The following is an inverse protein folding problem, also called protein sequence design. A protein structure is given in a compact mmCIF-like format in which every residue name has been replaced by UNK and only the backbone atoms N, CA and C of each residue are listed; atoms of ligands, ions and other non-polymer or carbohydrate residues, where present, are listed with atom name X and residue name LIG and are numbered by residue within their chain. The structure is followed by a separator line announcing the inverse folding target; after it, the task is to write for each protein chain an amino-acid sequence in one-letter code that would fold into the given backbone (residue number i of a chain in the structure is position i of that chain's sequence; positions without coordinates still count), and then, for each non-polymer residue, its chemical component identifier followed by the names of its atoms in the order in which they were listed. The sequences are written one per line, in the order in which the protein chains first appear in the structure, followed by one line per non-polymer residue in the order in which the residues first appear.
data_IF_450410911972
#
_entry.id   IF_450410911972
#
_cell.length_a   1.000
_cell.length_b   1.000
_cell.length_c   1.000
_cell.angle_alpha   90.00
_cell.angle_beta   90.00
_cell.angle_gamma   90.00
#
_symmetry.space_group_name_H-M   'P 1'
#
loop_
_entity.id
_entity.type
_entity.pdbx_description
1 polymer ?
#
# COMPACT_ATOMS: atom_id res chain seq x y z
N UNK A 1 -0.79 127.58 7.02
CA UNK A 1 -2.13 127.10 7.65
C UNK A 1 -2.17 125.53 7.49
N UNK A 2 -2.62 125.35 8.97
CA UNK A 2 -2.03 123.65 9.60
C UNK A 2 -3.17 123.09 8.85
N UNK A 3 -2.28 121.86 8.35
CA UNK A 3 -2.80 120.57 8.36
C UNK A 3 -3.27 119.87 9.35
N UNK A 4 -4.44 119.45 9.59
CA UNK A 4 -5.34 118.54 10.95
C UNK A 4 -4.99 117.28 10.81
N UNK A 5 -4.19 116.31 10.60
CA UNK A 5 -4.52 115.18 10.70
C UNK A 5 -4.92 115.00 11.88
N UNK A 6 -5.88 114.02 11.98
CA UNK A 6 -7.12 113.26 13.06
C UNK A 6 -5.82 111.73 13.54
N UNK A 7 -5.85 112.31 14.74
CA UNK A 7 -5.43 110.75 15.64
C UNK A 7 -6.37 109.70 15.59
N UNK A 8 -5.95 108.83 15.19
CA UNK A 8 -7.23 107.58 15.75
C UNK A 8 -7.26 107.08 16.93
N UNK A 9 -8.66 106.87 17.31
CA UNK A 9 -9.03 107.06 18.78
C UNK A 9 -8.68 105.52 19.34
N UNK A 10 -8.01 105.36 19.86
CA UNK A 10 -7.70 104.21 20.76
C UNK A 10 -8.99 103.73 21.97
N UNK A 11 -9.70 103.05 21.20
CA UNK A 11 -11.19 102.17 21.67
C UNK A 11 -10.50 101.53 22.93
N UNK A 12 -11.07 101.12 23.90
CA UNK A 12 -10.94 100.23 24.98
C UNK A 12 -11.13 98.96 23.44
N UNK A 13 -10.10 97.66 23.93
CA UNK A 13 -10.43 96.74 22.84
C UNK A 13 -11.21 95.64 23.91
N UNK A 14 -12.23 95.50 24.10
CA UNK A 14 -13.31 94.48 24.70
C UNK A 14 -12.45 93.01 23.91
N UNK A 15 -12.42 92.44 25.08
CA UNK A 15 -11.42 90.58 24.99
C UNK A 15 -12.77 89.94 24.52
N UNK A 16 -12.70 89.34 22.89
CA UNK A 16 -13.69 88.57 22.71
C UNK A 16 -14.19 87.69 23.55
N UNK A 17 -15.67 87.29 23.85
CA UNK A 17 -16.20 86.65 24.93
C UNK A 17 -15.65 85.02 24.76
N UNK A 18 -15.65 84.69 23.57
CA UNK A 18 -15.47 82.94 22.99
C UNK A 18 -14.46 82.92 21.65
N UNK A 19 -14.13 81.90 21.60
CA UNK A 19 -12.79 81.80 20.54
C UNK A 19 -13.20 82.11 19.51
N UNK A 20 -14.40 81.41 19.25
CA UNK A 20 -15.31 81.46 17.87
C UNK A 20 -15.26 83.19 17.29
N UNK A 21 -15.22 84.35 18.41
CA UNK A 21 -15.18 85.70 18.21
C UNK A 21 -13.85 86.23 17.72
N UNK A 22 -12.59 84.92 17.88
CA UNK A 22 -11.19 85.66 18.00
C UNK A 22 -11.27 86.08 16.29
N UNK A 23 -10.47 87.44 16.40
CA UNK A 23 -10.25 87.72 14.52
C UNK A 23 -8.43 88.04 14.81
N UNK A 24 -8.22 88.20 13.61
CA UNK A 24 -6.75 88.93 13.67
C UNK A 24 -7.00 90.19 14.34
N UNK A 25 -7.53 91.05 13.97
CA UNK A 25 -7.62 92.26 14.65
C UNK A 25 -8.03 92.39 15.85
N UNK A 26 -8.36 91.74 16.81
CA UNK A 26 -8.88 91.19 18.21
C UNK A 26 -8.45 89.99 18.64
N UNK A 27 -7.18 89.55 19.09
CA UNK A 27 -7.04 88.44 19.35
C UNK A 27 -7.04 88.15 20.89
N UNK A 28 -7.09 86.96 21.09
CA UNK A 28 -7.09 86.23 22.88
C UNK A 28 -5.66 86.74 23.21
N UNK A 29 -4.68 86.89 24.48
CA UNK A 29 -4.10 86.90 24.81
C UNK A 29 -3.65 85.50 25.23
N UNK A 30 -2.84 84.98 24.56
CA UNK A 30 -2.01 83.28 24.94
C UNK A 30 -2.33 82.64 26.19
N UNK A 31 -2.04 83.71 27.27
CA UNK A 31 -2.35 83.35 28.88
C UNK A 31 -4.17 82.70 28.80
N UNK A 32 -4.91 83.82 28.45
CA UNK A 32 -6.47 83.35 28.82
C UNK A 32 -6.38 82.27 27.84
N UNK A 33 -5.95 82.16 26.87
CA UNK A 33 -6.17 80.73 25.79
C UNK A 33 -6.20 79.62 26.68
N UNK A 34 -4.89 79.61 27.25
CA UNK A 34 -4.39 78.83 28.37
C UNK A 34 -5.30 78.60 29.76
N UNK A 35 -5.78 79.15 29.87
CA UNK A 35 -6.79 79.11 31.18
C UNK A 35 -7.94 78.66 31.09
N UNK A 36 -8.69 79.12 30.18
CA UNK A 36 -9.53 78.73 29.27
C UNK A 36 -9.64 77.40 28.84
N UNK A 37 -8.44 76.47 28.26
CA UNK A 37 -8.53 75.40 27.93
C UNK A 37 -7.81 74.06 29.49
N UNK A 38 -7.72 75.26 30.15
CA UNK A 38 -7.32 74.39 31.63
C UNK A 38 -8.61 74.14 32.19
N UNK A 39 -9.41 75.23 32.23
CA UNK A 39 -10.71 75.34 32.74
C UNK A 39 -11.58 74.46 32.18
N UNK A 40 -11.36 73.98 31.02
CA UNK A 40 -12.14 72.83 30.26
C UNK A 40 -11.94 71.67 30.46
N UNK A 41 -10.52 71.15 30.76
CA UNK A 41 -10.09 70.16 30.74
C UNK A 41 -10.29 69.54 32.56
N UNK A 42 -10.08 70.72 33.31
CA UNK A 42 -10.35 70.37 34.82
C UNK A 42 -12.12 69.40 35.06
N UNK A 43 -12.67 70.19 34.19
CA UNK A 43 -14.34 69.82 34.35
C UNK A 43 -14.48 68.62 33.82
N UNK A 44 -13.97 67.65 33.11
CA UNK A 44 -13.89 66.40 32.79
C UNK A 44 -13.58 65.46 34.26
N UNK A 45 -14.76 64.72 34.15
CA UNK A 45 -14.67 64.11 35.41
C UNK A 45 -13.48 62.92 35.33
N UNK A 46 -13.45 62.54 36.39
CA UNK A 46 -12.43 61.15 36.97
C UNK A 46 -12.97 59.95 35.44
N UNK A 47 -11.89 59.00 34.96
CA UNK A 47 -12.58 57.75 34.19
C UNK A 47 -11.74 56.51 35.27
N UNK A 48 -12.21 55.24 35.05
CA UNK A 48 -11.39 54.38 35.41
C UNK A 48 -10.93 53.53 33.63
N UNK A 49 -9.40 53.73 33.61
CA UNK A 49 -8.62 53.33 32.70
C UNK A 49 -8.22 52.50 32.95
N UNK A 50 -8.02 51.55 31.64
CA UNK A 50 -7.29 50.27 31.83
C UNK A 50 -6.28 50.12 30.80
N UNK A 51 -4.86 49.85 31.47
CA UNK A 51 -3.45 49.91 30.92
C UNK A 51 -2.23 49.29 31.45
N UNK A 52 -1.51 49.35 30.44
CA UNK A 52 0.17 48.73 31.15
C UNK A 52 0.88 50.19 31.86
N UNK A 53 1.77 50.10 32.56
CA UNK A 53 2.71 50.77 32.73
C UNK A 53 4.17 50.29 31.86
N UNK A 54 4.27 51.38 31.23
CA UNK A 54 5.87 51.29 30.69
C UNK A 54 6.72 52.14 31.10
N UNK A 55 6.56 52.91 31.88
CA UNK A 55 7.59 53.60 32.78
C UNK A 55 6.54 54.09 34.17
N UNK A 56 7.95 53.68 35.05
CA UNK A 56 7.32 54.17 36.16
C UNK A 56 8.48 55.14 37.57
N UNK A 57 8.58 56.26 37.19
CA UNK A 57 9.61 57.15 37.82
C UNK A 57 9.10 57.49 39.10
N UNK A 58 9.93 56.73 40.37
CA UNK A 58 9.53 57.62 42.22
C UNK A 58 10.50 59.00 42.01
N UNK A 59 9.93 59.71 42.13
CA UNK A 59 10.41 61.39 42.30
C UNK A 59 9.49 61.69 43.79
N UNK A 60 10.69 61.28 45.21
CA UNK A 60 9.99 61.88 46.55
C UNK A 60 8.33 61.56 46.62
N UNK A 61 7.78 62.39 47.11
CA UNK A 61 6.12 62.08 47.31
C UNK A 61 5.55 61.93 46.09
N UNK A 62 5.90 62.02 45.03
CA UNK A 62 5.15 61.39 43.74
C UNK A 62 5.69 60.87 43.14
N UNK A 63 5.19 59.93 42.08
CA UNK A 63 5.55 59.10 40.83
C UNK A 63 5.05 59.44 39.57
N UNK A 64 5.82 59.57 38.87
CA UNK A 64 5.85 59.81 37.39
C UNK A 64 5.21 58.12 36.58
N UNK A 65 4.16 58.08 35.70
CA UNK A 65 4.35 56.97 34.71
C UNK A 65 3.75 56.88 33.90
N UNK A 66 3.79 56.10 32.81
CA UNK A 66 3.52 56.57 31.41
C UNK A 66 2.04 55.08 31.67
N UNK A 67 0.84 55.19 30.94
CA UNK A 67 0.12 54.25 30.60
C UNK A 67 0.11 54.13 29.04
N UNK A 68 0.44 53.15 28.99
CA UNK A 68 0.07 52.72 27.66
C UNK A 68 -1.62 51.99 27.40
N UNK A 69 -2.37 52.02 26.21
CA UNK A 69 -3.62 51.39 26.36
C UNK A 69 -3.07 49.65 25.97
N UNK A 70 -4.15 49.03 26.14
CA UNK A 70 -3.77 47.47 26.02
C UNK A 70 -3.86 46.85 24.88
N UNK A 71 -4.63 47.84 23.64
CA UNK A 71 -4.88 47.03 22.40
C UNK A 71 -4.71 48.08 21.49
N UNK A 72 -4.25 49.16 21.81
CA UNK A 72 -4.25 50.75 20.91
C UNK A 72 -2.64 51.07 21.01
N UNK A 73 -2.21 51.45 20.19
CA UNK A 73 -0.62 52.53 20.53
C UNK A 73 -1.25 53.76 20.78
N UNK A 74 -1.73 53.85 21.88
CA UNK A 74 -2.06 55.03 22.65
C UNK A 74 -1.52 55.18 24.16
N UNK A 75 -0.29 56.09 24.13
CA UNK A 75 -0.04 56.54 25.66
C UNK A 75 -0.21 58.01 26.23
N UNK A 76 -0.66 57.70 27.61
CA UNK A 76 -0.55 59.15 28.01
C UNK A 76 0.20 59.07 29.16
N UNK A 77 1.03 60.41 29.62
CA UNK A 77 1.44 60.64 31.36
C UNK A 77 0.75 60.49 32.04
N UNK A 78 1.26 60.09 33.46
CA UNK A 78 0.08 60.20 34.01
C UNK A 78 1.28 60.61 35.32
N UNK A 79 0.58 61.57 37.06
CA UNK A 79 1.23 61.61 38.10
C UNK A 79 0.00 60.72 39.01
N UNK A 80 1.32 60.31 39.91
CA UNK A 80 0.41 59.30 41.28
C UNK A 80 1.20 59.65 42.13
N UNK A 81 0.25 60.18 43.58
CA UNK A 81 1.21 60.37 45.03
C UNK A 81 1.88 58.89 45.38
N UNK A 82 2.77 59.05 45.64
CA UNK A 82 3.39 57.72 46.40
C UNK A 82 2.65 56.70 47.21
N UNK A 83 1.93 57.92 47.88
CA UNK A 83 1.06 57.52 49.04
C UNK A 83 -0.15 55.98 48.52
N UNK A 84 -0.41 56.71 47.12
CA UNK A 84 -1.62 55.96 46.37
C UNK A 84 -1.35 54.22 46.36
N UNK A 85 0.46 54.59 45.43
CA UNK A 85 1.24 53.10 45.19
C UNK A 85 1.33 52.17 45.86
N UNK A 86 1.52 52.41 47.46
CA UNK A 86 2.05 51.77 48.61
C UNK A 86 0.52 51.47 49.40
N UNK A 87 -0.36 51.67 48.83
CA UNK A 87 -1.85 51.44 48.99
C UNK A 87 -2.15 50.07 48.52
N UNK A 88 -1.37 49.22 47.63
CA UNK A 88 -1.87 48.46 46.73
C UNK A 88 -0.87 46.96 47.58
N UNK A 89 -1.72 46.02 47.19
CA UNK A 89 -0.84 44.81 48.65
C UNK A 89 0.03 44.08 47.26
N UNK A 90 0.02 44.51 45.70
CA UNK A 90 1.37 44.13 45.04
C UNK A 90 2.00 45.15 44.46
N UNK A 91 3.04 45.42 44.37
CA UNK A 91 4.18 45.93 44.16
C UNK A 91 3.71 46.43 42.10
N UNK A 92 4.13 47.68 42.10
CA UNK A 92 3.51 48.32 40.41
C UNK A 92 4.87 47.84 39.92
N UNK A 93 4.99 47.27 38.82
CA UNK A 93 6.47 47.07 38.10
C UNK A 93 5.91 47.59 36.83
N UNK A 94 7.41 47.76 36.24
CA UNK A 94 7.94 48.22 34.47
C UNK A 94 7.06 46.69 33.98
N UNK A 95 5.74 47.31 33.09
CA UNK A 95 4.80 45.95 32.39
C UNK A 95 3.57 45.55 32.82
N UNK A 96 3.32 46.15 34.18
CA UNK A 96 2.06 45.66 35.13
C UNK A 96 1.06 46.26 34.36
N UNK A 97 -0.04 45.24 34.07
CA UNK A 97 -1.68 45.99 33.72
C UNK A 97 -2.14 45.90 35.05
N UNK A 98 -2.54 47.25 34.55
CA UNK A 98 -3.34 48.30 36.03
C UNK A 98 -4.49 48.98 35.54
N UNK A 99 -5.57 48.44 36.84
CA UNK A 99 -6.65 49.70 36.27
C UNK A 99 -6.36 51.02 37.15
N UNK A 100 -6.51 51.75 36.49
CA UNK A 100 -5.93 53.51 37.06
C UNK A 100 -7.54 54.82 36.89
N UNK A 101 -7.82 54.86 38.12
CA UNK A 101 -8.69 56.38 38.29
C UNK A 101 -8.08 57.74 37.82
N UNK A 102 -8.27 58.14 36.50
CA UNK A 102 -7.66 59.06 36.00
C UNK A 102 -8.39 60.23 36.25
N UNK A 103 -7.61 61.88 36.34
CA UNK A 103 -8.31 62.99 36.12
C UNK A 103 -7.22 63.72 35.31
N UNK A 104 -7.91 64.22 34.17
CA UNK A 104 -7.23 65.35 33.16
C UNK A 104 -6.70 66.30 34.23
N UNK A 105 -5.52 66.60 33.99
CA UNK A 105 -4.81 68.13 34.49
C UNK A 105 -4.21 68.64 33.48
N UNK A 106 -4.51 69.91 33.13
CA UNK A 106 -3.46 70.67 32.56
C UNK A 106 -2.48 71.73 32.78
N UNK A 107 -1.35 71.28 32.72
CA UNK A 107 -0.15 72.28 33.50
C UNK A 107 0.13 73.60 32.37
N UNK A 108 -0.59 74.96 33.07
CA UNK A 108 -0.38 76.31 32.46
C UNK A 108 0.99 76.73 32.35
N UNK A 109 2.06 76.50 32.97
CA UNK A 109 3.45 76.94 32.63
C UNK A 109 4.37 76.50 31.26
N UNK A 110 3.61 74.83 31.28
CA UNK A 110 4.58 74.01 30.17
C UNK A 110 3.22 73.54 28.75
N UNK A 111 2.12 73.75 29.35
CA UNK A 111 1.10 73.67 28.08
C UNK A 111 1.06 72.17 27.51
N UNK A 112 1.18 71.02 29.01
CA UNK A 112 1.67 69.25 28.68
C UNK A 112 0.23 69.48 30.01
N UNK A 113 -0.28 68.23 28.69
CA UNK A 113 -1.56 67.36 29.66
C UNK A 113 -0.73 66.07 30.29
N UNK A 114 -1.78 66.09 31.27
CA UNK A 114 -1.00 65.19 32.37
C UNK A 114 -2.39 64.17 33.07
N UNK A 115 -2.02 63.35 33.45
CA UNK A 115 -3.02 62.40 33.78
C UNK A 115 -2.71 61.91 35.57
N UNK A 116 -3.94 63.03 36.42
CA UNK A 116 -3.58 62.85 37.79
C UNK A 116 -4.16 61.02 38.20
N UNK A 117 -3.49 60.49 38.34
CA UNK A 117 -3.87 58.87 39.42
C UNK A 117 -4.46 59.18 40.71
N UNK A 118 -5.72 59.11 40.87
CA UNK A 118 -6.52 59.23 42.09
C UNK A 118 -6.31 57.42 42.40
N UNK A 119 -7.06 56.16 42.02
CA UNK A 119 -6.55 55.01 42.51
C UNK A 119 -5.85 54.33 41.36
N UNK A 120 -5.04 53.44 41.59
CA UNK A 120 -4.23 52.60 40.57
C UNK A 120 -4.34 50.93 40.97
N UNK A 121 -4.48 50.13 40.57
CA UNK A 121 -4.61 48.83 41.04
C UNK A 121 -4.41 47.99 39.77
N UNK A 122 -3.12 46.96 40.50
CA UNK A 122 -2.78 46.27 39.94
C UNK A 122 -3.63 44.88 38.72
N UNK A 123 -3.50 44.51 37.81
CA UNK A 123 -4.64 43.59 38.02
C UNK A 123 -3.59 42.30 38.09
N UNK A 124 -4.51 41.68 39.00
CA UNK A 124 -3.96 39.98 39.40
C UNK A 124 -4.21 38.84 38.41
N UNK A 125 -3.21 38.19 38.50
CA UNK A 125 -3.20 37.27 37.14
C UNK A 125 -4.50 35.95 37.51
N UNK A 126 -5.22 35.96 39.28
CA UNK A 126 -6.20 35.16 39.14
C UNK A 126 -7.61 36.53 38.38
N UNK A 127 -7.78 37.46 38.56
CA UNK A 127 -8.69 38.15 37.53
C UNK A 127 -9.15 38.12 35.94
N UNK A 128 -7.86 37.93 35.84
CA UNK A 128 -7.27 37.76 34.29
C UNK A 128 -7.50 36.78 33.47
N UNK A 129 -6.97 35.43 34.24
CA UNK A 129 -8.02 33.98 34.26
C UNK A 129 -9.33 33.93 34.79
N UNK A 130 -10.01 34.70 35.54
CA UNK A 130 -11.29 34.59 35.36
C UNK A 130 -11.77 35.39 34.10
N UNK A 131 -11.31 36.25 33.38
CA UNK A 131 -11.74 36.45 32.41
C UNK A 131 -11.82 35.98 31.06
N UNK A 132 -10.34 35.24 31.22
CA UNK A 132 -10.48 34.28 30.09
C UNK A 132 -11.17 33.08 30.19
N UNK A 133 -11.61 32.70 31.45
CA UNK A 133 -13.23 31.40 31.56
C UNK A 133 -14.40 31.82 31.59
N UNK A 134 -14.34 33.19 31.94
CA UNK A 134 -15.75 33.28 31.22
C UNK A 134 -16.28 33.46 29.84
N UNK A 135 -14.70 34.14 29.00
CA UNK A 135 -15.06 34.08 27.24
C UNK A 135 -15.18 33.00 27.07
N UNK A 136 -14.13 31.68 27.28
CA UNK A 136 -14.60 30.51 27.44
C UNK A 136 -15.79 29.82 27.12
N UNK A 137 -16.81 30.15 28.57
CA UNK A 137 -17.82 29.75 28.66
C UNK A 137 -18.67 30.41 27.93
N UNK A 138 -18.47 31.88 27.63
CA UNK A 138 -19.20 32.43 26.75
C UNK A 138 -19.13 31.97 25.43
N UNK A 139 -18.15 31.68 24.56
CA UNK A 139 -17.74 31.18 23.29
C UNK A 139 -18.37 29.82 22.91
N UNK A 140 -18.37 28.72 24.16
CA UNK A 140 -18.95 27.31 24.38
C UNK A 140 -19.88 27.43 23.95
N UNK A 141 -21.06 28.40 24.88
CA UNK A 141 -22.15 28.35 24.98
C UNK A 141 -22.67 28.31 23.35
N UNK A 142 -22.30 29.85 22.80
CA UNK A 142 -22.39 29.88 21.35
C UNK A 142 -21.73 28.63 20.41
N UNK A 143 -21.51 27.59 20.47
CA UNK A 143 -20.89 26.73 19.62
C UNK A 143 -19.40 26.67 19.12
N UNK A 144 -18.44 27.45 19.38
CA UNK A 144 -17.67 27.93 18.46
C UNK A 144 -16.53 27.04 18.76
N UNK A 145 -16.62 26.35 19.90
CA UNK A 145 -15.17 24.60 19.87
C UNK A 145 -16.13 23.47 19.90
N UNK A 146 -16.97 23.66 19.37
CA UNK A 146 -18.05 22.33 18.78
C UNK A 146 -17.11 21.61 17.86
N UNK A 147 -16.73 20.06 18.59
CA UNK A 147 -15.77 18.94 17.68
C UNK A 147 -16.80 19.31 15.65
N UNK A 148 -18.19 19.36 15.65
CA UNK A 148 -18.92 19.46 14.63
C UNK A 148 -18.09 20.17 13.39
N UNK A 149 -17.55 21.58 14.07
CA UNK A 149 -17.34 22.30 13.36
C UNK A 149 -15.72 22.14 12.72
N UNK A 150 -14.90 21.41 13.37
CA UNK A 150 -13.54 21.36 12.68
C UNK A 150 -13.16 20.54 11.80
N UNK A 151 -12.11 20.53 11.19
CA UNK A 151 -12.55 20.54 9.48
C UNK A 151 -11.04 19.30 9.65
N UNK A 152 -11.42 18.20 8.94
CA UNK A 152 -10.09 17.55 8.84
C UNK A 152 -8.95 17.72 8.10
N UNK A 153 -8.18 17.45 8.28
CA UNK A 153 -6.41 17.81 7.96
C UNK A 153 -6.27 17.07 6.13
N UNK A 154 -5.93 17.91 5.68
CA UNK A 154 -5.50 17.10 4.46
C UNK A 154 -3.85 16.16 4.39
N UNK A 155 -4.31 14.56 4.53
CA UNK A 155 -3.49 13.57 4.48
C UNK A 155 -2.10 14.06 4.01
N UNK A 156 -2.01 14.89 2.46
CA UNK A 156 -0.78 15.14 1.70
C UNK A 156 -1.57 17.05 1.64
N UNK A 157 -0.85 17.63 2.87
CA UNK A 157 -0.64 19.07 2.52
C UNK A 157 0.59 19.31 1.15
N UNK A 158 0.31 20.42 0.11
CA UNK A 158 0.99 20.36 -0.89
C UNK A 158 1.64 22.03 -0.14
N UNK A 159 0.53 22.91 0.31
CA UNK A 159 1.36 24.32 0.86
C UNK A 159 0.83 24.75 2.61
N UNK A 160 1.85 24.74 2.81
CA UNK A 160 1.53 25.28 4.40
C UNK A 160 1.66 26.35 4.36
N UNK A 161 0.69 27.23 5.30
CA UNK A 161 0.59 28.57 5.91
C UNK A 161 1.21 28.62 6.83
N UNK A 162 1.92 29.82 7.01
CA UNK A 162 2.98 29.75 8.77
C UNK A 162 2.90 31.22 9.04
N UNK A 163 1.73 31.21 10.26
CA UNK A 163 2.17 32.54 10.82
C UNK A 163 2.86 32.39 12.33
N UNK A 164 3.93 33.03 12.18
CA UNK A 164 4.83 33.09 13.01
C UNK A 164 5.38 34.43 13.72
N UNK A 165 6.54 34.29 14.74
CA UNK A 165 6.93 35.75 14.82
C UNK A 165 8.61 35.47 13.73
N UNK A 166 8.89 36.84 13.79
CA UNK A 166 10.10 37.17 12.94
C UNK A 166 11.20 36.07 13.53
N UNK A 167 11.96 35.67 13.00
CA UNK A 167 13.67 35.09 13.30
C UNK A 167 13.12 34.18 14.38
N UNK A 168 12.20 33.92 14.53
CA UNK A 168 11.58 32.68 15.64
C UNK A 168 11.90 31.68 15.54
N UNK A 169 12.77 30.83 16.87
CA UNK A 169 13.21 29.01 16.73
C UNK A 169 11.44 28.19 16.22
N UNK A 170 10.69 28.84 17.00
CA UNK A 170 8.92 27.97 15.88
C UNK A 170 9.04 27.70 14.84
N UNK A 171 9.82 29.06 13.64
CA UNK A 171 9.51 28.61 12.33
C UNK A 171 10.85 27.78 11.98
N UNK A 172 12.09 27.82 12.25
CA UNK A 172 13.15 27.00 12.07
C UNK A 172 12.74 25.61 12.33
N UNK A 173 12.31 25.27 13.55
CA UNK A 173 11.90 24.07 14.33
C UNK A 173 10.72 23.35 12.91
N UNK A 174 9.42 23.72 12.66
CA UNK A 174 8.23 23.53 11.72
C UNK A 174 9.43 23.46 10.17
N UNK A 175 9.91 24.41 9.86
CA UNK A 175 10.52 24.30 8.24
C UNK A 175 11.42 23.00 8.57
N UNK A 176 12.53 22.83 9.28
CA UNK A 176 13.37 21.52 9.51
C UNK A 176 12.40 19.93 9.13
N UNK A 177 11.51 19.95 10.80
CA UNK A 177 10.75 19.23 11.33
C UNK A 177 9.91 18.52 9.10
N UNK A 178 9.22 19.34 8.96
CA UNK A 178 8.47 19.59 7.68
C UNK A 178 9.18 18.54 6.49
N UNK A 179 10.82 19.52 6.49
CA UNK A 179 11.47 19.21 4.90
C UNK A 179 11.86 17.79 5.23
N UNK A 180 12.43 17.42 6.66
CA UNK A 180 13.00 16.20 6.52
C UNK A 180 11.50 14.98 6.38
N UNK A 181 10.43 15.44 6.68
CA UNK A 181 9.21 14.46 6.38
C UNK A 181 8.91 14.53 5.21
N UNK A 182 8.63 15.37 4.30
CA UNK A 182 8.56 15.75 2.87
C UNK A 182 9.03 16.82 2.59
N UNK A 183 9.72 16.54 2.20
CA UNK A 183 10.89 17.73 1.20
C UNK A 183 10.23 18.69 0.00
N UNK A 184 8.98 18.24 -0.25
CA UNK A 184 8.31 18.57 -1.43
C UNK A 184 7.11 19.29 -1.04
N UNK A 185 7.34 20.11 0.65
CA UNK A 185 5.92 20.41 1.17
C UNK A 185 6.60 22.27 0.63
N UNK A 186 5.52 22.96 0.35
CA UNK A 186 5.94 24.34 -0.03
C UNK A 186 5.34 25.15 1.94
N UNK A 187 6.19 26.28 1.76
CA UNK A 187 5.75 27.24 3.09
C UNK A 187 5.05 28.12 2.37
N UNK A 188 4.09 29.23 2.58
CA UNK A 188 3.75 30.35 2.57
C UNK A 188 3.61 30.77 4.26
N UNK A 189 5.27 32.04 4.28
CA UNK A 189 5.34 32.25 5.71
C UNK A 189 4.89 34.04 5.78
N UNK A 190 4.41 33.99 7.25
CA UNK A 190 3.67 35.83 7.21
C UNK A 190 4.47 35.80 8.71
N UNK A 191 5.22 36.86 8.95
CA UNK A 191 6.27 37.09 10.03
C UNK A 191 5.24 38.13 10.31
N UNK A 192 4.64 37.85 11.50
CA UNK A 192 3.98 38.55 12.08
C UNK A 192 4.54 39.26 14.04
N UNK A 193 4.45 40.09 14.42
CA UNK A 193 4.48 39.74 15.98
C UNK A 193 3.01 39.26 16.76
N UNK A 194 4.15 38.15 17.51
CA UNK A 194 3.12 37.33 18.49
C UNK A 194 2.81 37.43 19.59
N UNK A 195 3.47 38.52 19.96
CA UNK A 195 3.30 39.01 21.30
C UNK A 195 3.15 40.74 21.44
N UNK A 196 2.72 41.54 21.66
CA UNK A 196 2.31 43.02 22.50
C UNK A 196 1.06 43.09 21.72
N UNK A 197 0.73 44.54 21.84
CA UNK A 197 -0.98 44.76 21.33
C UNK A 197 -0.71 44.70 20.19
N UNK A 198 0.29 44.61 19.45
CA UNK A 198 -0.28 45.15 18.01
C UNK A 198 -0.53 43.02 17.42
N UNK A 199 0.10 42.56 18.15
CA UNK A 199 -0.09 41.22 17.87
C UNK A 199 -1.50 40.55 17.49
N UNK A 200 -2.80 40.73 17.82
CA UNK A 200 -4.33 40.27 17.42
C UNK A 200 -4.44 40.64 16.09
N UNK A 201 -4.09 41.49 15.89
CA UNK A 201 -4.38 42.85 14.26
C UNK A 201 -3.31 42.15 13.32
N UNK A 202 -2.04 41.70 13.60
CA UNK A 202 -1.53 41.26 12.44
C UNK A 202 -1.49 39.89 12.27
N UNK A 203 -1.69 38.83 13.21
CA UNK A 203 -2.30 37.84 13.22
C UNK A 203 -3.87 37.53 12.54
N UNK A 204 -4.53 38.18 12.42
CA UNK A 204 -6.02 37.88 12.03
C UNK A 204 -6.27 38.73 11.08
N UNK A 205 -5.17 39.73 10.08
CA UNK A 205 -4.85 40.35 9.08
C UNK A 205 -4.01 39.40 8.39
N UNK A 206 -2.68 38.51 8.58
CA UNK A 206 -2.09 37.28 8.08
C UNK A 206 -2.85 36.10 7.79
N UNK A 207 -3.77 35.91 8.78
CA UNK A 207 -4.91 34.40 8.82
C UNK A 207 -5.72 34.79 7.45
N UNK A 208 -6.61 36.13 7.43
CA UNK A 208 -7.30 36.05 6.12
C UNK A 208 -6.54 36.49 4.95
N UNK A 209 -5.63 37.06 5.12
CA UNK A 209 -4.33 36.96 3.48
C UNK A 209 -3.85 35.34 3.22
N UNK A 210 -3.78 34.81 4.11
CA UNK A 210 -3.68 32.89 3.59
C UNK A 210 -4.94 32.03 3.47
N UNK A 211 -5.72 32.34 3.93
CA UNK A 211 -7.29 31.84 4.10
C UNK A 211 -8.05 32.38 2.55
N UNK A 212 -7.45 33.03 2.21
CA UNK A 212 -8.07 33.99 0.69
C UNK A 212 -7.05 33.00 -0.49
N UNK A 213 -6.32 32.46 0.00
CA UNK A 213 -5.41 31.84 -0.80
C UNK A 213 -5.99 30.14 -1.34
N UNK A 214 -6.30 29.90 -1.95
CA UNK A 214 -6.97 28.39 -2.21
C UNK A 214 -5.74 27.61 -2.63
N UNK A 215 -4.67 27.93 -2.81
CA UNK A 215 -3.33 27.10 -2.78
C UNK A 215 -2.82 26.61 -1.34
N UNK A 216 -3.82 27.33 -0.47
CA UNK A 216 -2.76 26.99 0.88
C UNK A 216 -4.36 26.03 1.57
N UNK A 217 -3.32 24.69 1.84
CA UNK A 217 -3.92 23.76 2.47
C UNK A 217 -4.24 23.40 3.83
N UNK A 218 -3.50 24.18 4.45
CA UNK A 218 -3.61 24.00 5.78
C UNK A 218 -2.94 25.54 6.42
N UNK A 219 -3.60 25.74 7.46
CA UNK A 219 -2.55 27.31 8.26
C UNK A 219 -2.47 26.86 9.84
N UNK A 220 -0.72 27.12 10.34
CA UNK A 220 -0.64 26.92 11.21
C UNK A 220 0.17 28.24 12.14
N UNK A 221 -1.00 28.78 13.07
CA UNK A 221 -0.39 29.49 13.57
C UNK A 221 0.64 29.04 15.37
N UNK A 222 2.01 29.54 14.98
CA UNK A 222 3.16 29.07 15.57
C UNK A 222 3.44 30.20 16.55
N UNK A 223 4.02 29.98 17.72
CA UNK A 223 4.58 30.70 18.70
C UNK A 223 5.87 29.57 19.36
N UNK A 224 6.89 30.49 19.26
CA UNK A 224 8.14 30.10 20.12
C UNK A 224 7.59 30.12 21.50
N UNK A 225 8.62 29.95 22.50
CA UNK A 225 8.38 30.03 24.53
C UNK A 225 8.53 31.37 24.19
N UNK A 226 8.26 31.72 25.83
CA UNK A 226 8.26 32.33 26.32
C UNK A 226 7.26 32.75 27.62
N UNK A 227 7.40 33.91 28.09
CA UNK A 227 5.96 34.29 29.25
C UNK A 227 4.51 33.84 29.28
N UNK A 228 3.79 33.72 30.36
CA UNK A 228 2.67 33.27 30.07
C UNK A 228 1.75 34.69 29.46
N UNK A 229 2.28 35.65 29.88
CA UNK A 229 1.77 37.18 29.37
C UNK A 229 1.89 37.51 28.18
N UNK A 230 2.67 36.79 27.01
CA UNK A 230 3.13 36.56 25.76
C UNK A 230 1.75 35.73 25.51
N UNK A 231 1.17 35.14 25.83
CA UNK A 231 -0.29 34.15 25.73
C UNK A 231 -1.43 34.78 25.24
N UNK A 232 -1.59 36.02 26.07
CA UNK A 232 -2.57 36.90 26.50
C UNK A 232 -3.15 36.97 24.61
N UNK A 233 -2.62 37.84 23.60
CA UNK A 233 -3.55 38.11 22.65
C UNK A 233 -3.85 36.94 21.41
N UNK A 234 -3.44 35.39 21.83
CA UNK A 234 -4.24 34.17 21.82
C UNK A 234 -5.53 34.05 22.39
N UNK A 235 -6.06 34.35 22.96
CA UNK A 235 -7.31 34.58 24.31
C UNK A 235 -8.33 35.76 23.44
N UNK A 236 -8.07 36.33 22.61
CA UNK A 236 -8.12 37.57 22.10
C UNK A 236 -9.92 36.63 21.48
N UNK A 237 -11.04 37.54 21.61
CA UNK A 237 -12.10 36.66 21.04
C UNK A 237 -12.13 37.37 19.28
N UNK A 238 -12.17 38.25 18.75
CA UNK A 238 -11.28 38.42 17.69
C UNK A 238 -10.77 37.89 16.82
N UNK A 239 -9.22 37.29 17.26
CA UNK A 239 -9.01 36.22 16.66
C UNK A 239 -9.59 35.05 16.97
N UNK A 240 -10.15 34.57 17.96
CA UNK A 240 -11.52 33.10 17.99
C UNK A 240 -12.31 33.29 16.74
N UNK A 241 -13.05 34.49 16.76
CA UNK A 241 -13.81 34.02 15.60
C UNK A 241 -13.55 34.34 14.17
N UNK A 242 -12.24 35.19 14.22
CA UNK A 242 -11.43 34.82 13.07
C UNK A 242 -11.01 33.64 12.69
N UNK A 243 -10.19 33.07 13.06
CA UNK A 243 -10.65 31.37 13.16
C UNK A 243 -11.23 30.60 13.20
N UNK A 244 -12.51 31.11 13.64
CA UNK A 244 -13.76 29.95 13.87
C UNK A 244 -14.71 30.38 11.85
N UNK A 245 -14.15 31.52 11.83
CA UNK A 245 -14.89 31.73 10.35
C UNK A 245 -13.83 31.23 9.25
N UNK A 246 -12.50 30.93 9.28
CA UNK A 246 -11.90 30.89 8.13
C UNK A 246 -12.23 29.56 7.54
N UNK A 247 -11.80 29.21 5.69
CA UNK A 247 -12.28 28.32 5.16
C UNK A 247 -11.24 27.52 5.32
N UNK A 248 -9.98 27.17 5.25
CA UNK A 248 -8.70 26.58 5.32
C UNK A 248 -8.66 25.76 6.60
N UNK A 249 -8.14 24.97 7.41
CA UNK A 249 -7.90 24.25 8.34
C UNK A 249 -6.59 24.77 8.89
N UNK A 250 -7.12 25.29 10.82
CA UNK A 250 -5.64 25.76 11.13
C UNK A 250 -5.72 25.03 12.23
N UNK A 251 -4.27 24.94 12.28
CA UNK A 251 -3.44 24.05 13.42
C UNK A 251 -2.73 25.14 14.56
N UNK A 252 -3.49 25.21 15.63
CA UNK A 252 -2.88 26.10 17.32
C UNK A 252 -1.42 25.13 17.60
N UNK A 253 -0.42 26.08 17.20
CA UNK A 253 1.17 25.55 17.85
C UNK A 253 1.59 26.15 18.73
N UNK A 254 0.93 26.65 20.03
CA UNK A 254 1.19 27.79 20.77
C UNK A 254 1.43 27.04 22.19
N UNK A 255 2.54 27.28 22.70
CA UNK A 255 2.54 26.81 24.15
C UNK A 255 3.18 25.44 24.23
N UNK A 256 3.19 25.10 25.58
CA UNK A 256 3.01 24.05 26.14
C UNK A 256 2.02 23.18 26.76
N UNK A 257 1.77 22.32 27.11
CA UNK A 257 0.71 21.25 27.63
C UNK A 257 0.01 21.93 28.97
N UNK A 258 1.01 23.42 29.48
CA UNK A 258 0.18 23.82 30.94
C UNK A 258 -0.80 25.21 30.65
N UNK A 259 -0.22 25.76 29.34
CA UNK A 259 -0.21 26.80 28.57
C UNK A 259 -1.58 26.88 27.49
N UNK A 260 -2.50 26.66 27.99
CA UNK A 260 -3.97 26.50 26.83
C UNK A 260 -4.40 27.50 26.90
N UNK A 261 -4.14 28.48 25.67
CA UNK A 261 -4.85 29.37 25.09
C UNK A 261 -6.34 29.10 24.43
N UNK A 262 -7.61 30.23 24.45
CA UNK A 262 -8.76 29.51 23.70
C UNK A 262 -8.41 29.56 22.39
N UNK A 263 -7.17 29.74 21.77
CA UNK A 263 -7.32 29.69 19.98
C UNK A 263 -6.82 27.97 20.01
N UNK A 264 -6.78 27.48 21.08
CA UNK A 264 -6.62 25.99 20.58
C UNK A 264 -7.88 25.33 20.94
N UNK A 265 -8.96 26.00 21.54
CA UNK A 265 -10.20 25.30 21.38
C UNK A 265 -10.98 25.06 19.92
N UNK A 266 -10.42 26.91 19.56
CA UNK A 266 -11.00 26.74 18.59
C UNK A 266 -10.55 26.31 16.91
N UNK A 267 -9.36 25.68 17.01
CA UNK A 267 -8.48 25.36 15.84
C UNK A 267 -8.88 23.99 15.90
N UNK A 268 -9.09 23.94 14.60
CA UNK A 268 -9.02 22.24 14.18
C UNK A 268 -8.04 20.55 14.84
N UNK A 269 -6.85 21.73 14.83
CA UNK A 269 -6.21 20.85 15.20
C UNK A 269 -5.27 22.00 16.43
N UNK A 270 -5.03 21.19 17.46
CA UNK A 270 -4.05 21.65 18.55
C UNK A 270 -2.44 20.78 18.54
N UNK A 271 -1.39 21.70 18.07
CA UNK A 271 -0.55 20.80 18.21
C UNK A 271 0.07 21.29 19.74
N UNK A 272 0.68 20.35 20.71
CA UNK A 272 1.55 20.58 21.84
C UNK A 272 2.91 21.50 21.64
N UNK A 273 3.99 21.26 20.35
CA UNK A 273 4.74 22.41 20.11
C UNK A 273 4.97 22.45 18.76
N UNK A 274 5.51 23.17 18.31
CA UNK A 274 5.93 23.62 16.74
C UNK A 274 6.53 22.43 16.31
N UNK A 275 7.45 21.43 17.09
CA UNK A 275 7.65 20.10 16.50
C UNK A 275 6.59 19.42 16.08
N UNK A 276 5.90 18.85 17.21
CA UNK A 276 4.37 18.43 17.19
C UNK A 276 3.54 18.78 16.05
N UNK A 277 3.71 20.42 15.73
CA UNK A 277 2.84 20.87 14.72
C UNK A 277 2.90 20.11 13.23
N UNK A 278 4.75 20.18 13.20
CA UNK A 278 4.90 19.66 11.94
C UNK A 278 4.72 18.13 11.54
N UNK A 279 4.78 17.55 13.10
CA UNK A 279 4.91 15.82 12.99
C UNK A 279 3.12 15.47 12.97
N UNK A 280 1.97 16.29 12.97
CA UNK A 280 0.79 16.40 12.63
C UNK A 280 0.00 16.51 11.96
N UNK A 281 1.15 17.61 10.88
CA UNK A 281 0.42 17.91 9.42
C UNK A 281 1.38 17.52 8.23
N UNK A 282 2.44 16.97 8.44
CA UNK A 282 3.28 16.52 7.59
C UNK A 282 3.85 15.15 7.78
N UNK A 283 2.67 13.92 7.17
CA UNK A 283 2.98 12.63 7.37
C UNK A 283 4.58 12.32 7.01
N UNK A 284 5.02 10.95 7.57
CA UNK A 284 6.13 10.43 6.89
C UNK A 284 6.05 9.58 6.00
N UNK A 285 6.53 9.98 4.97
CA UNK A 285 6.59 9.85 3.31
C UNK A 285 7.18 8.72 2.79
N UNK A 286 7.99 8.54 3.80
CA UNK A 286 9.30 7.17 3.78
C UNK A 286 8.44 6.40 4.36
N UNK A 287 7.66 6.27 5.14
CA UNK A 287 6.55 4.97 5.08
C UNK A 287 5.36 4.61 4.09
N UNK A 288 5.30 5.85 3.15
CA UNK A 288 3.80 5.58 2.50
C UNK A 288 4.78 5.26 1.49
N UNK A 289 5.75 5.59 0.83
CA UNK A 289 6.71 5.32 -0.04
C UNK A 289 7.27 4.11 0.19
N UNK A 290 7.33 3.33 0.98
CA UNK A 290 7.71 1.94 1.53
C UNK A 290 6.74 1.16 1.44
N UNK A 291 5.28 1.63 1.65
CA UNK A 291 4.03 1.19 1.38
C UNK A 291 3.38 0.51 -0.10
N UNK A 292 3.58 1.56 -1.16
CA UNK A 292 3.74 1.27 -2.44
C UNK A 292 5.03 0.89 -2.72
N UNK A 293 6.14 0.67 -2.55
CA UNK A 293 7.08 0.05 -3.05
C UNK A 293 6.41 -1.90 -2.39
N UNK A 294 6.19 -1.96 -1.38
CA UNK A 294 6.02 -3.32 -0.78
C UNK A 294 4.85 -3.74 -1.94
N UNK A 295 3.30 -3.48 -1.89
CA UNK A 295 2.47 -3.42 -2.97
C UNK A 295 2.98 -3.66 -4.40
N UNK A 296 3.72 -2.87 -4.88
CA UNK A 296 4.15 -2.80 -5.80
C UNK A 296 4.72 -4.37 -6.36
N UNK A 297 6.03 -4.85 -5.24
CA UNK A 297 6.48 -6.06 -5.21
C UNK A 297 5.61 -6.91 -5.04
N UNK A 298 4.70 -7.17 -4.18
CA UNK A 298 3.61 -8.08 -3.95
C UNK A 298 2.91 -8.25 -5.70
N UNK A 299 2.67 -6.82 -6.31
CA UNK A 299 2.12 -7.35 -7.70
C UNK A 299 2.96 -8.09 -8.37
N UNK A 300 4.05 -7.76 -8.61
CA UNK A 300 4.89 -8.12 -9.14
C UNK A 300 5.12 -9.76 -9.19
N UNK A 301 5.40 -9.83 -8.02
CA UNK A 301 5.33 -11.84 -7.30
C UNK A 301 3.92 -12.36 -7.64
N UNK A 302 2.85 -11.34 -7.44
CA UNK A 302 1.70 -12.16 -8.50
C UNK A 302 1.96 -12.64 -9.78
N UNK A 303 2.26 -11.56 -10.18
CA UNK A 303 1.84 -11.17 -12.48
C UNK A 303 2.87 -12.88 -12.38
N UNK A 304 4.52 -12.58 -11.53
CA UNK A 304 5.96 -14.15 -11.91
C UNK A 304 5.20 -14.92 -11.99
N UNK A 305 4.73 -15.62 -10.84
CA UNK A 305 3.51 -16.84 -10.21
C UNK A 305 2.63 -17.11 -11.37
N UNK A 306 1.85 -16.09 -11.88
CA UNK A 306 0.74 -16.40 -12.82
C UNK A 306 1.46 -17.15 -14.10
N UNK A 307 2.30 -15.79 -14.49
CA UNK A 307 2.72 -16.58 -16.08
C UNK A 307 3.63 -17.71 -16.00
N UNK A 308 4.81 -17.80 -15.01
CA UNK A 308 4.88 -18.87 -14.79
C UNK A 308 4.36 -20.85 -14.58
N UNK A 309 2.98 -20.36 -13.55
CA UNK A 309 2.02 -21.44 -13.91
C UNK A 309 1.44 -21.37 -15.08
N UNK A 310 1.23 -20.54 -15.94
CA UNK A 310 0.64 -20.82 -17.39
C UNK A 310 1.45 -21.66 -18.70
N UNK A 311 2.54 -20.71 -17.92
CA UNK A 311 3.78 -21.65 -18.56
C UNK A 311 3.96 -22.94 -18.47
N UNK A 312 4.13 -23.60 -17.64
CA UNK A 312 4.28 -24.89 -17.06
C UNK A 312 3.23 -25.58 -17.35
N UNK A 313 1.90 -24.59 -17.38
CA UNK A 313 0.53 -26.01 -17.96
C UNK A 313 0.57 -26.06 -19.01
N UNK A 314 1.36 -24.73 -19.81
CA UNK A 314 1.39 -24.85 -21.56
C UNK A 314 2.10 -26.33 -21.89
N UNK A 315 3.43 -26.07 -20.91
CA UNK A 315 4.70 -27.21 -21.32
C UNK A 315 3.94 -28.45 -20.74
N UNK A 316 3.20 -28.80 -19.85
CA UNK A 316 2.72 -29.61 -19.40
C UNK A 316 1.52 -30.78 -20.35
N UNK A 317 0.75 -29.45 -21.00
CA UNK A 317 0.19 -30.02 -22.01
C UNK A 317 0.86 -30.24 -23.46
N UNK A 318 1.73 -29.96 -23.75
CA UNK A 318 2.92 -29.82 -25.35
C UNK A 318 3.59 -31.32 -24.66
N UNK A 319 3.98 -31.33 -23.45
CA UNK A 319 4.58 -32.71 -23.43
C UNK A 319 4.03 -33.80 -22.79
N UNK A 320 2.66 -33.88 -23.16
CA UNK A 320 1.53 -35.23 -23.29
C UNK A 320 2.00 -36.22 -24.39
N UNK A 321 2.33 -36.95 -24.16
CA UNK A 321 2.12 -38.24 -25.25
C UNK A 321 1.41 -37.66 -26.87
N UNK A 322 0.13 -37.79 -26.28
CA UNK A 322 -0.68 -37.46 -27.52
C UNK A 322 -0.45 -36.45 -28.54
N UNK A 323 -0.09 -35.98 -27.80
CA UNK A 323 0.57 -34.11 -28.63
C UNK A 323 2.14 -34.00 -28.69
N UNK A 324 2.76 -34.76 -28.04
CA UNK A 324 4.26 -34.71 -28.23
C UNK A 324 4.81 -36.15 -29.01
N UNK A 325 4.48 -36.91 -29.57
CA UNK A 325 4.33 -38.47 -30.04
C UNK A 325 3.23 -38.82 -30.96
N UNK A 326 2.17 -37.94 -31.90
CA UNK A 326 1.19 -38.20 -31.81
C UNK A 326 0.89 -39.77 -32.35
N UNK A 327 2.04 -39.97 -33.37
CA UNK A 327 2.33 -41.24 -33.92
C UNK A 327 2.61 -42.31 -33.18
N UNK A 328 2.75 -42.52 -32.28
CA UNK A 328 3.32 -43.44 -31.18
C UNK A 328 2.23 -44.73 -31.49
N UNK A 329 0.48 -43.86 -30.86
CA UNK A 329 -0.68 -44.80 -31.20
C UNK A 329 -0.98 -45.94 -32.20
N UNK A 330 -0.20 -45.30 -33.74
CA UNK A 330 -0.28 -45.97 -35.07
C UNK A 330 0.64 -46.46 -35.01
N UNK A 331 2.17 -46.51 -34.52
CA UNK A 331 3.48 -47.21 -34.75
C UNK A 331 3.07 -48.71 -34.07
N UNK A 332 2.72 -48.31 -32.62
CA UNK A 332 2.57 -49.92 -31.94
C UNK A 332 1.26 -50.73 -32.72
N UNK A 333 0.29 -50.00 -33.40
CA UNK A 333 -0.59 -51.24 -34.48
C UNK A 333 -0.03 -51.32 -35.56
N UNK A 334 0.83 -50.69 -36.44
CA UNK A 334 1.95 -51.45 -37.24
C UNK A 334 2.80 -51.84 -37.10
N UNK A 335 3.62 -52.16 -35.77
CA UNK A 335 4.20 -53.16 -35.45
C UNK A 335 3.34 -54.70 -35.00
N UNK A 336 2.17 -54.22 -34.22
CA UNK A 336 1.40 -55.21 -34.35
C UNK A 336 1.00 -56.14 -35.23
N UNK A 337 0.54 -55.27 -35.68
CA UNK A 337 0.17 -55.95 -38.00
C UNK A 337 1.42 -56.28 -38.10
N UNK A 338 2.29 -56.05 -38.55
CA UNK A 338 3.84 -56.49 -38.97
C UNK A 338 3.82 -57.70 -38.00
N UNK A 339 4.08 -57.60 -37.08
CA UNK A 339 4.33 -59.06 -35.89
C UNK A 339 3.32 -60.21 -36.61
N UNK A 340 1.86 -59.95 -36.43
CA UNK A 340 0.98 -60.55 -37.02
C UNK A 340 1.15 -61.49 -38.39
N UNK A 341 1.40 -60.61 -39.33
CA UNK A 341 1.61 -60.73 -40.40
C UNK A 341 2.89 -62.06 -40.79
N UNK A 342 4.07 -61.72 -40.17
CA UNK A 342 5.31 -62.42 -39.72
C UNK A 342 5.09 -64.21 -39.19
N UNK A 343 3.63 -63.50 -38.35
CA UNK A 343 3.33 -65.24 -37.64
C UNK A 343 2.38 -65.97 -38.59
N UNK A 344 1.74 -65.20 -39.16
CA UNK A 344 0.84 -65.78 -40.15
C UNK A 344 1.51 -66.52 -41.27
N UNK A 345 2.26 -65.64 -41.81
CA UNK A 345 3.17 -66.25 -42.92
C UNK A 345 4.07 -67.49 -42.86
N UNK A 346 4.74 -67.38 -41.16
CA UNK A 346 5.40 -68.46 -40.97
C UNK A 346 4.30 -69.71 -40.85
N UNK A 347 3.26 -69.71 -40.16
CA UNK A 347 2.17 -70.69 -39.74
C UNK A 347 1.83 -71.59 -40.96
N UNK A 348 1.55 -70.61 -42.09
CA UNK A 348 1.18 -70.89 -43.54
C UNK A 348 2.21 -71.88 -43.83
N UNK A 349 3.17 -71.39 -43.95
CA UNK A 349 4.67 -72.13 -44.49
C UNK A 349 4.98 -73.20 -43.84
N UNK A 350 5.30 -73.45 -42.37
CA UNK A 350 5.17 -74.73 -41.67
C UNK A 350 4.20 -75.47 -42.25
N UNK A 351 2.63 -74.76 -42.51
CA UNK A 351 1.90 -75.72 -42.77
C UNK A 351 2.19 -76.61 -44.03
N UNK A 352 2.24 -75.47 -45.10
CA UNK A 352 2.68 -76.45 -46.11
C UNK A 352 3.86 -77.23 -46.32
N UNK A 353 4.87 -76.92 -46.02
CA UNK A 353 5.84 -77.77 -45.56
C UNK A 353 5.63 -79.20 -44.63
N UNK A 354 5.01 -79.03 -43.76
CA UNK A 354 4.82 -80.53 -42.92
C UNK A 354 3.52 -81.29 -44.38
N UNK A 355 2.38 -80.56 -44.93
CA UNK A 355 1.76 -80.80 -45.89
C UNK A 355 2.49 -81.97 -47.04
N UNK A 356 3.62 -81.16 -47.63
CA UNK A 356 4.58 -81.69 -48.73
C UNK A 356 5.60 -82.55 -47.85
N UNK A 357 6.34 -82.98 -46.63
CA UNK A 357 6.84 -83.60 -46.66
C UNK A 357 5.43 -85.47 -45.98
N UNK A 358 4.85 -84.93 -45.84
CA UNK A 358 3.59 -85.92 -45.20
C UNK A 358 3.39 -86.83 -46.86
N UNK A 359 2.37 -85.93 -47.91
CA UNK A 359 2.89 -86.36 -49.27
C UNK A 359 4.23 -87.43 -49.74
N UNK A 360 5.07 -86.45 -49.58
CA UNK A 360 6.19 -87.49 -49.62
C UNK A 360 6.67 -88.80 -49.18
N UNK A 361 6.48 -89.00 -48.06
CA UNK A 361 6.35 -89.74 -47.26
C UNK A 361 5.38 -91.46 -47.43
N UNK A 362 3.69 -90.65 -47.61
CA UNK A 362 3.22 -91.39 -48.31
C UNK A 362 3.23 -91.75 -49.55
N UNK A 363 3.60 -91.14 -50.68
CA UNK A 363 4.56 -91.74 -51.83
C UNK A 363 5.43 -92.88 -51.22
N UNK A 364 6.60 -92.49 -50.50
CA UNK A 364 7.55 -93.77 -50.41
C UNK A 364 6.98 -94.74 -49.68
N UNK A 365 6.12 -95.02 -48.72
CA UNK A 365 5.04 -96.23 -48.30
C UNK A 365 4.51 -97.15 -49.35
N UNK A 366 3.71 -96.48 -49.92
CA UNK A 366 2.90 -97.04 -50.87
C UNK A 366 4.07 -97.27 -52.10
N UNK A 367 5.56 -96.78 -52.57
CA UNK A 367 6.35 -97.24 -53.40
C UNK A 367 6.95 -98.33 -52.62
N UNK A 368 7.08 -98.52 -51.16
CA UNK A 368 7.49 -99.68 -50.65
C UNK A 368 7.05 -100.69 -50.67
N UNK A 369 5.33 -100.76 -50.19
CA UNK A 369 4.24 -101.79 -50.52
C UNK A 369 4.35 -101.99 -51.57
N UNK A 370 4.68 -101.44 -53.18
CA UNK A 370 4.45 -101.86 -53.95
C UNK A 370 4.95 -103.35 -54.57
N UNK A 371 3.88 -104.30 -54.89
CA UNK A 371 4.37 -106.01 -55.29
C UNK A 371 5.06 -106.14 -56.34
N UNK A 372 5.34 -104.68 -57.16
CA UNK A 372 6.68 -104.71 -58.43
C UNK A 372 7.57 -104.48 -57.99
N UNK A 373 7.90 -103.70 -57.12
CA UNK A 373 9.32 -103.73 -56.38
C UNK A 373 9.48 -104.77 -56.18
N UNK A 374 8.95 -105.49 -54.78
CA UNK A 374 9.41 -106.54 -54.76
C UNK A 374 9.81 -107.71 -55.66
N UNK A 375 9.06 -107.89 -56.60
CA UNK A 375 9.37 -108.75 -57.90
C UNK A 375 10.85 -108.21 -58.63
N UNK A 376 10.60 -106.79 -58.63
CA UNK A 376 11.76 -106.02 -59.44
C UNK A 376 13.54 -106.38 -58.97
N UNK A 377 13.53 -106.31 -57.29
CA UNK A 377 14.48 -107.04 -56.12
C UNK A 377 14.65 -108.66 -56.21
N UNK A 378 14.37 -108.84 -57.05
CA UNK A 378 14.48 -110.66 -57.77
C UNK A 378 13.79 -111.90 -56.97
N UNK A 379 12.30 -110.92 -56.54
CA UNK A 379 11.90 -111.85 -55.71
C UNK A 379 10.91 -112.77 -56.79
N UNK A 380 9.37 -113.82 -56.31
CA UNK A 380 8.67 -114.42 -57.35
C UNK A 380 7.48 -114.56 -56.10
N UNK A 381 6.51 -114.12 -56.75
CA UNK A 381 5.25 -114.66 -56.26
C UNK A 381 4.48 -115.99 -57.13
N UNK A 382 4.61 -117.18 -55.95
CA UNK A 382 4.04 -118.12 -56.67
C UNK A 382 2.70 -118.50 -56.47
N UNK A 383 2.02 -118.72 -57.78
CA UNK A 383 0.57 -118.90 -57.69
C UNK A 383 0.44 -120.49 -58.24
N UNK A 384 -0.86 -121.16 -57.28
CA UNK A 384 -1.02 -122.48 -57.83
C UNK A 384 -1.33 -122.30 -59.09
N UNK A 385 -1.53 -123.27 -60.84
CA UNK A 385 -2.12 -123.32 -61.59
C UNK A 385 -2.98 -124.71 -61.59
N UNK A 386 -4.00 -124.23 -62.85
CA UNK A 386 -4.43 -125.61 -63.11
C UNK A 386 -5.94 -125.99 -62.20
N UNK A 387 -6.48 -127.02 -62.34
CA UNK A 387 -7.52 -127.75 -61.89
C UNK A 387 -7.19 -127.39 -60.63
N UNK A 388 -6.26 -127.31 -59.90
CA UNK A 388 -6.11 -127.72 -58.19
C UNK A 388 -6.24 -126.01 -57.74
N UNK A 389 -5.87 -124.88 -58.38
CA UNK A 389 -6.35 -123.69 -58.04
C UNK A 389 -7.64 -123.43 -57.98
N UNK A 390 -8.49 -123.85 -58.62
CA UNK A 390 -10.25 -123.65 -59.07
C UNK A 390 -10.67 -124.21 -57.70
N UNK A 391 -10.29 -125.33 -56.92
CA UNK A 391 -10.67 -126.07 -55.69
C UNK A 391 -10.67 -124.55 -54.22
N UNK A 392 -9.45 -124.08 -54.25
CA UNK A 392 -8.75 -123.57 -52.95
C UNK A 392 -9.42 -122.02 -53.23
N UNK A 393 -9.21 -121.07 -54.21
CA UNK A 393 -9.46 -120.41 -54.77
C UNK A 393 -10.56 -119.42 -55.70
N UNK A 394 -11.51 -118.68 -55.07
CA UNK A 394 -12.61 -118.68 -55.69
C UNK A 394 -12.45 -117.98 -56.82
N UNK A 395 -11.32 -117.48 -57.23
CA UNK A 395 -10.93 -116.40 -57.93
C UNK A 395 -9.77 -116.85 -58.89
N UNK A 396 -9.15 -118.19 -58.71
CA UNK A 396 -8.64 -118.59 -59.96
C UNK A 396 -7.15 -118.46 -59.57
N UNK A 397 -6.58 -117.45 -58.44
CA UNK A 397 -5.41 -117.45 -58.28
C UNK A 397 -4.75 -117.72 -57.08
N UNK A 398 -4.29 -118.56 -56.16
CA UNK A 398 -4.07 -119.18 -54.85
C UNK A 398 -2.55 -118.75 -54.89
N UNK A 399 -1.82 -117.59 -54.15
CA UNK A 399 -0.85 -117.48 -53.77
C UNK A 399 0.00 -118.87 -52.48
N UNK A 400 1.13 -119.59 -53.01
CA UNK A 400 1.14 -120.11 -52.41
C UNK A 400 2.68 -119.76 -50.99
N UNK A 401 2.08 -119.46 -50.16
CA UNK A 401 2.67 -118.50 -49.02
C UNK A 401 3.67 -120.37 -47.91
N UNK A 402 3.01 -121.74 -48.10
CA UNK A 402 3.66 -122.54 -47.29
C UNK A 402 3.68 -123.83 -48.19
N UNK A 403 4.85 -124.36 -47.99
CA UNK A 403 5.51 -125.75 -48.93
C UNK A 403 4.19 -126.17 -48.59
N UNK A 404 3.28 -127.08 -47.90
CA UNK A 404 2.57 -127.33 -47.60
C UNK A 404 1.41 -127.47 -49.13
N UNK A 405 1.10 -126.11 -49.32
CA UNK A 405 0.26 -125.68 -50.52
C UNK A 405 0.56 -125.98 -51.72
N UNK A 406 2.18 -127.01 -52.13
CA UNK A 406 2.69 -127.33 -52.97
C UNK A 406 2.65 -128.42 -53.20
N UNK A 407 1.92 -129.74 -53.03
CA UNK A 407 2.32 -130.98 -53.27
C UNK A 407 2.73 -131.20 -53.89
N UNK A 408 3.51 -132.40 -54.21
CA UNK A 408 4.29 -133.44 -55.14
C UNK A 408 3.30 -132.98 -56.50
N UNK A 409 3.63 -132.48 -57.43
CA UNK A 409 2.81 -132.48 -59.16
C UNK A 409 1.82 -131.64 -59.44
N UNK A 410 2.54 -130.58 -58.38
CA UNK A 410 1.32 -129.66 -58.21
C UNK A 410 1.88 -128.57 -59.53
N UNK A 411 1.20 -128.14 -60.65
CA UNK A 411 1.59 -127.08 -60.84
C UNK A 411 1.43 -125.60 -61.14
N UNK A 412 2.58 -125.35 -61.04
CA UNK A 412 2.58 -123.55 -60.24
C UNK A 412 3.21 -122.85 -61.64
N UNK A 413 2.43 -121.50 -61.55
CA UNK A 413 2.64 -120.45 -62.07
C UNK A 413 3.43 -119.19 -61.32
N UNK A 414 5.07 -118.96 -61.44
CA UNK A 414 5.40 -118.25 -60.80
C UNK A 414 5.93 -116.98 -61.60
N UNK A 415 5.47 -115.71 -60.96
CA UNK A 415 4.89 -114.61 -61.17
C UNK A 415 6.61 -113.95 -60.70
N UNK A 416 7.35 -113.57 -61.88
CA UNK A 416 8.73 -112.66 -61.75
C UNK A 416 8.38 -111.26 -62.26
N UNK A 417 9.50 -110.08 -61.63
CA UNK A 417 9.73 -108.90 -62.54
C UNK A 417 9.05 -108.63 -63.87
N UNK A 418 9.22 -109.50 -64.29
CA UNK A 418 8.77 -109.04 -66.14
C UNK A 418 8.26 -110.70 -66.57
N UNK A 419 6.72 -110.54 -66.26
CA UNK A 419 6.38 -111.81 -66.76
C UNK A 419 6.11 -113.26 -65.72
N UNK A 420 5.42 -114.00 -66.43
CA UNK A 420 5.80 -115.39 -65.75
C UNK A 420 5.63 -116.68 -66.39
N UNK A 421 6.57 -117.73 -65.84
CA UNK A 421 6.75 -118.78 -66.20
C UNK A 421 6.08 -120.04 -65.38
N UNK A 422 5.73 -121.15 -66.16
CA UNK A 422 4.98 -122.68 -65.38
C UNK A 422 6.66 -123.21 -65.05
N UNK A 423 6.14 -123.95 -63.56
CA UNK A 423 7.12 -124.70 -62.76
C UNK A 423 6.08 -125.91 -62.34
N UNK A 424 6.78 -126.94 -62.53
CA UNK A 424 5.74 -127.93 -61.16
C UNK A 424 6.58 -128.37 -59.89
N UNK A 425 6.04 -128.92 -58.79
CA UNK A 425 6.57 -128.72 -57.51
C UNK A 425 6.59 -129.95 -57.43
N UNK A 426 7.89 -130.19 -56.99
CA UNK A 426 8.43 -132.00 -56.31
C UNK A 426 7.85 -132.44 -55.13
N UNK A 427 7.14 -131.35 -54.47
CA UNK A 427 6.77 -131.17 -52.97
C UNK A 427 7.30 -130.50 -51.80
N UNK A 428 7.23 -131.16 -50.72
CA UNK A 428 7.75 -130.25 -49.93
C UNK A 428 8.92 -130.92 -49.86
N UNK A 429 10.22 -130.34 -50.33
CA UNK A 429 11.85 -130.51 -49.59
C UNK A 429 12.10 -130.36 -47.94
N UNK A 430 12.32 -131.41 -47.62
CA UNK A 430 12.35 -130.61 -46.14
C UNK A 430 13.78 -130.70 -46.29
N UNK A 431 14.48 -129.41 -46.32
CA UNK A 431 15.48 -128.87 -46.86
C UNK A 431 15.92 -128.20 -44.97
N UNK A 432 16.69 -129.10 -44.77
CA UNK A 432 17.75 -128.69 -43.87
C UNK A 432 17.39 -127.98 -42.27
N UNK A 433 17.44 -128.99 -41.51
CA UNK A 433 17.92 -128.74 -39.97
C UNK A 433 18.95 -127.82 -40.14
N UNK A 434 18.84 -126.60 -40.12
CA UNK A 434 20.27 -125.86 -40.25
C UNK A 434 20.35 -125.85 -38.66
N UNK A 435 21.85 -125.89 -38.43
CA UNK A 435 22.36 -126.13 -36.73
C UNK A 435 22.93 -124.82 -36.75
N UNK A 436 22.56 -124.37 -34.96
CA UNK A 436 23.07 -123.54 -34.14
C UNK A 436 22.32 -122.83 -33.57
N UNK A 437 22.62 -122.27 -32.44
CA UNK A 437 23.71 -122.20 -31.37
C UNK A 437 23.23 -122.02 -30.02
N UNK A 438 24.55 -122.42 -29.09
CA UNK A 438 24.09 -122.58 -27.52
C UNK A 438 24.44 -121.32 -27.12
N UNK A 439 23.08 -120.46 -26.57
CA UNK A 439 23.47 -119.82 -25.52
C UNK A 439 22.59 -118.48 -25.70
N UNK A 440 21.68 -118.79 -24.52
CA UNK A 440 20.35 -117.74 -24.00
C UNK A 440 20.77 -117.61 -22.81
N UNK A 441 21.79 -117.83 -21.94
CA UNK A 441 21.96 -117.49 -20.20
C UNK A 441 22.92 -116.50 -20.91
N UNK A 442 23.06 -115.18 -20.01
CA UNK A 442 23.62 -113.98 -19.58
C UNK A 442 23.68 -113.04 -21.03
N UNK A 443 22.88 -111.99 -20.63
CA UNK A 443 23.22 -110.80 -20.81
C UNK A 443 21.99 -109.69 -20.16
N UNK A 444 21.14 -110.65 -19.42
CA UNK A 444 20.44 -109.24 -18.15
C UNK A 444 22.17 -109.10 -16.89
N UNK A 445 22.63 -108.19 -17.50
CA UNK A 445 23.38 -107.45 -16.72
C UNK A 445 24.13 -106.62 -17.51
N UNK A 446 23.82 -105.22 -17.33
CA UNK A 446 24.89 -103.21 -17.73
C UNK A 446 24.18 -103.39 -19.08
N UNK A 447 23.15 -102.20 -19.32
CA UNK A 447 23.39 -101.78 -19.81
C UNK A 447 22.09 -99.98 -19.35
#
# INVERSE_FOLDING_TARGET
MSDQASLPDTAPTTLPATAAETSPDNPWPLQLLSQKLKAHIDRTPSAWVEGQVIELNRRGTNAYLTLRDVDAEVSLPASVWTKVLERQNLPLERGSRVVALLKPEFWLKTGRLNMLVRDIRPVGLGDLLARIERLRQALAAEGLFAESRKKPLPLLPHRIGLITGRDSDAKKDILRNAALRWPAVEFEIREVAVQGNTAVAQVVRALRELDARPEVDVIVIARGGGALEDLLPFNSEDLIRAVAAAATPVVSAIGHEADRPLLDDVADLRASTPTDAAKRIVPEVSEELAGVRQAREQLRRCMDRMVDRESDRLAALHSRPVMAAPEGMVSVRAEEIERLLRRSSAAVSSTVVRAADQLEHLKAQVRALSPQKTLDRGYAVVELAGDQAARIAQAGHAVVRRPAEAPAGAALSIRVAEGRFGATSTGATSTGAHPGNPNQQELEEKA
#
